data_IF_860757829975
#
_entry.id   IF_860757829975
#
_cell.length_a   1.000
_cell.length_b   1.000
_cell.length_c   1.000
_cell.angle_alpha   90.00
_cell.angle_beta   90.00
_cell.angle_gamma   90.00
#
_symmetry.space_group_name_H-M   'P 1'
#
loop_
_entity.id
_entity.type
_entity.pdbx_description
1 polymer ?
#
# COMPACT_ATOMS: atom_id res chain seq x y z
N UNK A 1 -20.24 -0.70 -16.88
CA UNK A 1 -19.35 -0.74 -18.20
C UNK A 1 -17.91 -0.01 -17.67
N UNK A 2 -16.67 -0.69 -18.58
CA UNK A 2 -15.36 -0.23 -17.64
C UNK A 2 -15.31 0.65 -18.39
N UNK A 3 -15.11 1.74 -18.51
CA UNK A 3 -15.00 3.38 -19.28
C UNK A 3 -13.48 3.62 -19.56
N UNK A 4 -12.99 4.20 -20.76
CA UNK A 4 -11.37 4.88 -20.47
C UNK A 4 -11.16 5.70 -19.85
N UNK A 5 -10.36 5.99 -18.79
CA UNK A 5 -10.16 6.61 -17.61
C UNK A 5 -9.02 7.27 -18.11
N UNK A 6 -9.45 9.00 -18.91
CA UNK A 6 -8.53 9.80 -18.90
C UNK A 6 -8.59 11.14 -18.12
N UNK A 7 -7.06 11.32 -17.54
CA UNK A 7 -7.02 13.30 -16.79
C UNK A 7 -5.42 13.60 -17.04
N UNK A 8 -5.55 14.52 -16.05
CA UNK A 8 -4.40 15.01 -15.52
C UNK A 8 -4.06 15.20 -13.88
N UNK A 9 -2.84 14.47 -13.50
CA UNK A 9 -2.45 14.29 -11.77
C UNK A 9 -2.90 15.47 -11.35
N UNK A 10 -2.73 16.37 -12.04
CA UNK A 10 -2.73 17.95 -10.91
C UNK A 10 -4.46 17.96 -10.78
N UNK A 11 -5.38 17.36 -11.71
CA UNK A 11 -6.84 17.25 -11.85
C UNK A 11 -7.25 16.80 -10.68
N UNK A 12 -6.87 15.58 -10.03
CA UNK A 12 -7.26 14.40 -9.06
C UNK A 12 -7.60 14.73 -7.85
N UNK A 13 -7.98 14.41 -7.36
CA UNK A 13 -8.54 14.95 -5.64
C UNK A 13 -7.31 14.58 -5.55
N UNK A 14 -6.95 15.69 -4.20
CA UNK A 14 -5.98 15.25 -3.05
C UNK A 14 -6.43 14.68 -1.90
N UNK A 15 -5.91 13.92 -1.42
CA UNK A 15 -6.21 13.52 -0.14
C UNK A 15 -4.91 12.94 0.66
N UNK A 16 -4.57 14.11 1.89
CA UNK A 16 -4.20 13.68 3.05
C UNK A 16 -4.10 13.11 3.98
N UNK A 17 -3.18 12.28 4.31
CA UNK A 17 -3.23 11.32 5.69
C UNK A 17 -2.44 11.27 6.27
N UNK A 18 -2.64 11.44 7.57
CA UNK A 18 -2.07 11.14 8.89
C UNK A 18 -2.81 10.14 9.49
N UNK A 19 -2.54 8.98 9.91
CA UNK A 19 -3.29 8.01 10.72
C UNK A 19 -2.21 7.71 12.15
N UNK A 20 -1.18 8.00 11.64
CA UNK A 20 -0.10 8.17 13.08
C UNK A 20 1.10 8.86 12.98
N UNK A 21 1.67 9.35 14.20
CA UNK A 21 2.83 10.29 14.12
C UNK A 21 3.90 9.98 13.31
N UNK A 22 4.56 8.85 12.83
CA UNK A 22 5.05 8.30 11.91
C UNK A 22 5.04 7.65 10.56
N UNK A 23 3.33 8.15 10.46
CA UNK A 23 2.68 7.79 8.81
C UNK A 23 2.37 8.96 8.21
N UNK A 24 2.89 9.81 7.30
CA UNK A 24 2.12 10.93 6.81
C UNK A 24 2.19 11.17 5.33
N UNK A 25 1.16 10.71 4.51
CA UNK A 25 1.65 11.34 2.90
C UNK A 25 0.47 11.36 2.28
N UNK A 26 0.69 12.09 1.36
CA UNK A 26 -0.72 12.76 0.03
C UNK A 26 -0.95 11.71 -1.05
N UNK A 27 -1.88 11.43 -1.02
CA UNK A 27 -2.55 10.79 -2.41
C UNK A 27 -3.26 10.96 -3.45
N UNK A 28 -2.97 10.84 -4.92
CA UNK A 28 -4.33 10.95 -5.79
C UNK A 28 -4.69 9.33 -6.29
N UNK A 29 -5.78 8.90 -6.28
CA UNK A 29 -6.04 7.65 -6.86
C UNK A 29 -6.39 8.01 -8.32
N UNK A 30 -5.26 7.72 -9.28
CA UNK A 30 -5.22 8.06 -10.62
C UNK A 30 -6.33 7.12 -11.18
N UNK A 31 -6.58 6.01 -11.12
CA UNK A 31 -7.77 5.07 -11.62
C UNK A 31 -9.00 5.24 -10.45
N UNK A 32 -9.77 5.55 -10.09
CA UNK A 32 -11.10 5.45 -9.59
C UNK A 32 -11.42 3.96 -8.66
N UNK A 33 -11.44 3.68 -7.45
CA UNK A 33 -11.70 2.37 -6.80
C UNK A 33 -12.80 1.71 -7.07
N UNK A 34 -12.78 0.50 -7.77
CA UNK A 34 -13.94 0.02 -7.49
C UNK A 34 -13.90 -0.19 -9.51
N UNK A 35 -13.48 0.36 -10.41
CA UNK A 35 -13.06 0.16 -12.07
C UNK A 35 -12.77 -0.68 -12.90
N UNK A 36 -11.98 -2.05 -11.63
CA UNK A 36 -11.10 -2.88 -12.26
C UNK A 36 -10.12 -3.83 -10.89
N UNK A 37 -9.42 -4.46 -11.58
CA UNK A 37 -8.32 -5.18 -10.35
C UNK A 37 -7.01 -3.99 -10.46
N UNK A 38 -6.53 -3.28 -11.76
CA UNK A 38 -5.78 -2.59 -11.41
C UNK A 38 -6.01 -1.56 -10.66
N UNK A 39 -4.92 -0.64 -9.60
CA UNK A 39 -5.43 0.47 -9.02
C UNK A 39 -3.99 1.22 -9.41
N UNK A 40 -3.86 2.24 -9.54
CA UNK A 40 -2.54 3.18 -10.16
C UNK A 40 -2.42 4.37 -9.33
N UNK A 41 -1.50 4.83 -8.11
CA UNK A 41 -2.05 5.88 -7.39
C UNK A 41 -0.39 6.43 -7.69
N UNK A 42 -0.44 8.22 -7.37
CA UNK A 42 0.21 8.75 -7.08
C UNK A 42 0.40 9.21 -5.23
N UNK A 43 1.33 8.78 -4.93
CA UNK A 43 1.73 9.28 -3.26
C UNK A 43 3.00 10.31 -3.26
N UNK A 44 2.90 10.96 -2.32
CA UNK A 44 3.52 12.18 -1.79
C UNK A 44 4.11 11.77 -0.18
N UNK A 45 5.37 10.94 0.02
CA UNK A 45 5.68 10.79 1.71
C UNK A 45 5.85 12.25 1.94
N UNK A 46 5.55 12.30 3.01
CA UNK A 46 6.68 13.81 3.53
C UNK A 46 7.77 13.35 4.62
N UNK A 47 8.48 14.54 4.64
CA UNK A 47 9.91 14.53 5.61
C UNK A 47 9.62 13.58 6.70
N UNK A 48 11.10 12.30 6.53
CA UNK A 48 10.70 11.41 7.50
C UNK A 48 9.84 10.57 8.15
N UNK A 49 8.73 10.67 7.54
CA UNK A 49 7.65 9.83 7.40
C UNK A 49 7.83 8.44 6.65
N UNK A 50 6.29 7.38 6.56
CA UNK A 50 5.98 6.52 6.12
C UNK A 50 5.45 6.54 5.40
N UNK A 51 4.56 5.77 4.37
CA UNK A 51 3.23 5.37 3.90
C UNK A 51 2.47 4.64 4.75
N UNK A 52 3.19 3.44 4.86
CA UNK A 52 2.49 2.28 5.17
C UNK A 52 3.22 1.68 5.78
N UNK A 53 2.56 0.76 7.24
CA UNK A 53 3.30 -0.18 8.00
C UNK A 53 3.67 -1.46 7.16
N UNK A 54 5.58 -1.57 7.30
CA UNK A 54 5.63 -3.62 6.95
C UNK A 54 4.63 -4.05 6.43
N UNK A 55 4.14 -4.70 5.22
CA UNK A 55 3.51 -4.87 4.75
C UNK A 55 3.43 -6.18 3.84
N UNK A 56 2.69 -7.48 3.38
CA UNK A 56 2.94 -7.71 2.04
C UNK A 56 1.00 -8.65 2.03
N UNK A 57 1.11 -8.44 0.55
CA UNK A 57 -0.14 -8.87 -0.04
C UNK A 57 0.00 -10.50 -0.44
N UNK A 58 -1.72 -11.27 0.26
CA UNK A 58 -0.99 -12.50 -0.47
C UNK A 58 -0.88 -13.01 -1.55
N UNK A 59 -1.92 -11.87 -2.69
CA UNK A 59 -2.02 -12.48 -3.63
C UNK A 59 -2.69 -10.85 -5.06
N UNK A 60 -1.91 -9.68 -4.17
CA UNK A 60 -1.15 -8.82 -4.91
C UNK A 60 0.22 -8.35 -5.12
N UNK A 61 0.20 -7.89 -6.82
CA UNK A 61 1.81 -8.09 -6.87
C UNK A 61 1.31 -6.03 -6.96
N UNK A 62 3.04 -5.57 -7.01
CA UNK A 62 3.01 -3.95 -6.43
C UNK A 62 4.21 -3.95 -7.48
N UNK A 63 4.15 -2.40 -8.51
CA UNK A 63 5.31 -1.80 -8.71
C UNK A 63 5.41 -0.47 -8.28
N UNK A 64 6.38 -0.10 -7.62
CA UNK A 64 6.71 1.24 -7.49
C UNK A 64 7.95 2.21 -8.11
N UNK A 65 7.59 3.17 -8.72
CA UNK A 65 8.14 3.99 -9.54
C UNK A 65 8.88 5.41 -9.01
N UNK A 66 9.33 6.00 -8.63
CA UNK A 66 9.88 6.93 -7.93
C UNK A 66 9.70 7.96 -8.84
N UNK A 67 9.46 8.84 -8.71
CA UNK A 67 9.36 10.01 -9.35
C UNK A 67 10.54 10.83 -9.07
N UNK A 68 10.72 11.77 -7.86
CA UNK A 68 11.42 12.44 -7.29
C UNK A 68 11.52 12.34 -5.60
N UNK A 69 12.48 12.60 -4.86
CA UNK A 69 13.38 12.61 -3.32
C UNK A 69 13.96 11.24 -3.35
N UNK A 70 14.64 11.16 -2.07
CA UNK A 70 15.61 10.16 -1.84
C UNK A 70 14.56 8.99 -0.30
N UNK A 71 14.73 7.69 -0.29
CA UNK A 71 14.10 7.33 0.59
C UNK A 71 14.84 6.24 1.11
N UNK A 72 14.14 4.88 1.84
CA UNK A 72 14.78 3.49 1.94
C UNK A 72 13.02 2.81 1.93
N UNK A 73 13.72 1.87 0.81
CA UNK A 73 12.56 0.56 1.42
C UNK A 73 13.10 -0.63 2.06
N UNK A 74 12.70 -1.63 2.82
CA UNK A 74 12.48 -2.16 3.92
C UNK A 74 12.09 -3.17 3.09
N UNK A 75 12.59 -4.77 2.55
CA UNK A 75 11.84 -5.66 2.27
C UNK A 75 12.80 -6.58 3.07
N UNK A 76 12.35 -8.19 3.06
CA UNK A 76 12.86 -9.22 3.67
C UNK A 76 14.38 -9.63 3.60
N UNK A 77 14.97 -9.31 2.51
CA UNK A 77 16.62 -9.35 2.70
C UNK A 77 17.24 -7.63 3.10
N UNK A 78 16.51 -6.73 4.07
CA UNK A 78 17.55 -5.57 4.50
C UNK A 78 16.45 -4.27 3.86
N UNK A 79 17.28 -3.19 4.08
CA UNK A 79 17.24 -1.89 3.90
C UNK A 79 18.23 -1.74 2.43
N UNK A 80 17.46 -0.92 1.52
CA UNK A 80 18.13 -0.40 0.33
C UNK A 80 17.74 0.93 0.64
N UNK A 81 18.88 2.14 -0.33
CA UNK A 81 18.27 3.14 -0.46
C UNK A 81 17.54 3.00 -2.00
N UNK A 82 16.62 4.39 -1.95
CA UNK A 82 15.49 4.51 -3.21
C UNK A 82 15.99 6.07 -3.45
N UNK A 83 15.83 6.46 -4.82
CA UNK A 83 16.03 7.44 -5.22
C UNK A 83 14.76 8.12 -6.45
N UNK A 84 15.06 8.61 -6.96
CA UNK A 84 14.34 9.96 -8.53
C UNK A 84 14.86 8.42 -9.58
N UNK A 85 13.89 7.58 -10.17
CA UNK A 85 14.31 7.08 -11.42
C UNK A 85 14.10 5.33 -11.14
N UNK A 86 14.55 4.75 -9.84
CA UNK A 86 14.22 3.72 -9.47
C UNK A 86 12.76 2.88 -9.83
N UNK A 87 12.92 1.79 -9.91
CA UNK A 87 11.57 1.07 -10.36
C UNK A 87 11.63 -0.39 -8.96
N UNK A 88 10.54 -0.26 -7.97
CA UNK A 88 10.56 -1.21 -7.34
C UNK A 88 9.60 -2.53 -7.48
N UNK A 89 9.75 -3.67 -7.68
CA UNK A 89 8.38 -4.70 -7.99
C UNK A 89 8.26 -5.46 -6.76
N UNK A 90 6.90 -5.79 -6.04
CA UNK A 90 7.27 -6.31 -5.05
C UNK A 90 6.19 -7.24 -5.53
N UNK A 91 6.56 -8.81 -5.32
CA UNK A 91 5.59 -10.20 -5.98
C UNK A 91 4.67 -10.05 -4.84
N UNK A 92 3.97 -11.09 -4.87
CA UNK A 92 2.58 -11.80 -4.09
C UNK A 92 3.16 -12.49 -2.98
N UNK A 93 2.60 -12.16 -1.94
CA UNK A 93 2.88 -13.49 -0.81
C UNK A 93 4.22 -12.47 0.47
N UNK A 94 4.76 -13.15 0.90
CA UNK A 94 5.86 -12.45 2.22
C UNK A 94 7.32 -11.78 1.73
N UNK A 95 7.53 -12.89 0.58
CA UNK A 95 9.10 -12.59 -0.18
C UNK A 95 8.21 -10.92 -1.01
N UNK A 96 6.96 -10.36 -0.73
CA UNK A 96 7.00 -8.79 -1.59
C UNK A 96 6.93 -7.57 -0.12
N UNK A 97 7.03 -8.89 0.91
CA UNK A 97 6.90 -7.71 2.12
C UNK A 97 8.13 -6.39 2.43
N UNK A 98 7.08 -4.96 2.28
CA UNK A 98 8.16 -4.03 1.94
C UNK A 98 7.22 -2.82 3.16
N UNK A 99 8.19 -1.88 2.97
CA UNK A 99 7.62 -0.54 3.72
C UNK A 99 8.93 0.72 3.24
N UNK A 100 7.88 1.75 2.41
CA UNK A 100 8.66 3.15 2.41
C UNK A 100 8.60 4.00 3.37
N UNK A 101 10.00 4.79 3.50
CA UNK A 101 9.95 5.75 4.60
C UNK A 101 10.85 6.80 3.54
N UNK A 102 10.40 8.11 3.68
CA UNK A 102 11.36 9.31 3.40
C UNK A 102 12.32 9.39 4.33
N UNK A 103 13.63 9.55 3.66
CA UNK A 103 15.02 9.63 4.78
C UNK A 103 15.11 10.84 4.61
N UNK A 104 14.55 11.92 3.68
CA UNK A 104 15.13 13.43 3.79
C UNK A 104 14.34 14.30 5.19
N UNK A 105 14.60 15.54 5.25
CA UNK A 105 14.57 16.07 6.60
C UNK A 105 13.49 17.29 6.05
N UNK A 106 13.38 17.64 4.32
CA UNK A 106 13.08 18.68 3.97
C UNK A 106 12.19 18.74 2.46
N UNK A 107 12.41 17.41 2.02
CA UNK A 107 11.37 16.85 0.73
C UNK A 107 10.71 15.69 0.25
N UNK A 108 9.29 15.81 -0.39
CA UNK A 108 8.46 14.87 -0.36
C UNK A 108 9.50 13.52 -1.23
N UNK A 109 9.57 12.31 -0.90
CA UNK A 109 9.29 11.16 -1.86
C UNK A 109 8.24 10.57 -2.89
N UNK A 110 8.27 10.96 -3.97
CA UNK A 110 7.59 10.73 -4.71
C UNK A 110 7.42 9.50 -5.38
N UNK A 111 6.25 9.27 -5.39
CA UNK A 111 6.32 7.86 -6.65
C UNK A 111 4.78 7.32 -6.84
N UNK A 112 4.84 6.75 -7.71
CA UNK A 112 3.81 6.10 -8.36
C UNK A 112 3.66 4.52 -7.69
N UNK A 113 2.64 4.04 -8.08
CA UNK A 113 2.56 2.78 -7.05
C UNK A 113 0.73 2.26 -7.89
N UNK A 114 1.82 1.03 -8.61
CA UNK A 114 0.83 0.14 -10.23
C UNK A 114 0.23 -0.82 -9.08
N UNK A 115 -0.53 -0.92 -8.79
CA UNK A 115 -1.50 -2.76 -7.93
C UNK A 115 -2.32 -3.47 -8.79
N UNK A 116 -1.89 -4.34 -8.40
CA UNK A 116 -3.48 -5.78 -10.02
C UNK A 116 -3.94 -6.49 -8.06
N UNK A 117 -4.91 -5.76 -8.03
CA UNK A 117 -5.12 -6.27 -6.50
C UNK A 117 -6.68 -7.09 -6.79
N UNK A 118 -6.54 -8.41 -5.87
CA UNK A 118 -7.95 -9.04 -5.75
C UNK A 118 -8.77 -8.61 -4.93
N UNK A 119 -10.55 -8.91 -5.21
CA UNK A 119 -11.11 -8.46 -3.81
C UNK A 119 -11.71 -9.80 -3.50
N UNK A 120 -12.05 -9.98 -2.38
CA UNK A 120 -10.78 -9.48 -1.15
C UNK A 120 -9.36 -9.34 -1.53
N UNK A 121 -8.93 -8.14 -1.36
CA UNK A 121 -7.28 -8.18 -1.02
C UNK A 121 -7.17 -8.77 0.38
N UNK A 122 -5.88 -9.62 0.83
CA UNK A 122 -5.48 -9.83 2.13
C UNK A 122 -3.90 -9.68 2.09
N UNK A 123 -4.15 -8.71 3.43
CA UNK A 123 -2.87 -7.74 3.83
C UNK A 123 -2.04 -8.55 5.04
N UNK A 124 -1.09 -9.21 5.22
CA UNK A 124 -0.34 -9.15 6.56
C UNK A 124 0.52 -8.57 7.00
N UNK A 125 0.71 -8.11 8.16
CA UNK A 125 1.58 -6.91 8.62
C UNK A 125 2.44 -7.48 9.97
N UNK A 126 3.71 -8.06 9.24
CA UNK A 126 4.52 -9.15 9.99
C UNK A 126 4.93 -8.50 11.58
N UNK A 127 5.39 -6.78 11.25
CA UNK A 127 5.48 -6.26 13.04
C UNK A 127 4.85 -6.55 13.84
N UNK A 128 3.26 -6.03 13.39
CA UNK A 128 2.42 -6.23 14.36
C UNK A 128 1.66 -7.28 14.68
N UNK A 129 1.99 -8.41 13.81
CA UNK A 129 1.01 -10.22 13.64
C UNK A 129 -0.56 -9.35 13.49
N UNK A 130 -0.68 -8.86 12.45
CA UNK A 130 -1.75 -8.46 11.89
C UNK A 130 -2.53 -8.82 10.91
N UNK A 131 -3.35 -9.42 10.36
CA UNK A 131 -4.08 -9.49 9.15
C UNK A 131 -5.12 -8.95 8.36
N UNK A 132 -5.31 -8.03 7.60
CA UNK A 132 -6.00 -6.96 6.96
C UNK A 132 -6.76 -7.69 5.72
N UNK A 133 -8.05 -7.88 5.72
CA UNK A 133 -9.07 -8.38 4.89
C UNK A 133 -9.32 -6.78 4.31
N UNK A 134 -9.46 -6.66 2.99
CA UNK A 134 -10.11 -5.58 1.92
C UNK A 134 -10.75 -5.74 1.13
N UNK A 135 -11.96 -5.27 1.41
CA UNK A 135 -12.73 -5.57 0.21
C UNK A 135 -13.37 -4.46 -0.58
N UNK A 136 -13.83 -4.29 -1.67
CA UNK A 136 -14.75 -3.43 -2.16
C UNK A 136 -15.81 -2.86 -2.10
N UNK A 137 -16.48 -3.94 -1.85
CA UNK A 137 -17.92 -3.86 -1.30
C UNK A 137 -17.98 -3.34 0.10
N UNK A 138 -19.46 -2.52 0.83
CA UNK A 138 -19.38 -2.31 1.95
C UNK A 138 -20.22 -3.36 2.58
N UNK A 139 -19.94 -4.68 2.26
CA UNK A 139 -20.14 -5.96 3.23
C UNK A 139 -19.74 -6.52 4.34
N UNK A 140 -18.61 -4.88 4.89
CA UNK A 140 -18.38 -4.94 6.25
C UNK A 140 -16.65 -6.30 6.50
N UNK A 141 -16.14 -6.63 5.26
CA UNK A 141 -14.89 -7.18 4.86
C UNK A 141 -13.39 -6.20 5.04
N UNK A 142 -13.82 -4.84 5.85
CA UNK A 142 -12.91 -4.07 5.69
C UNK A 142 -12.47 -4.12 7.02
N UNK A 143 -11.42 -5.18 7.62
CA UNK A 143 -11.49 -5.62 8.91
C UNK A 143 -9.66 -6.12 9.25
N UNK A 144 -8.98 -5.69 10.04
CA UNK A 144 -8.03 -6.32 11.03
C UNK A 144 -7.97 -7.27 12.30
N UNK A 145 -7.37 -8.22 12.03
CA UNK A 145 -7.54 -9.30 13.22
C UNK A 145 -5.83 -9.52 13.51
N UNK A 146 -5.71 -10.26 14.53
CA UNK A 146 -4.45 -10.66 14.75
C UNK A 146 -4.29 -11.38 14.43
N UNK A 147 -3.35 -11.82 13.90
CA UNK A 147 -2.82 -13.05 12.49
C UNK A 147 -2.64 -14.75 13.42
N UNK A 148 -2.15 -14.63 14.34
CA UNK A 148 -1.61 -15.93 15.27
C UNK A 148 -3.13 -15.87 16.22
N UNK A 149 -4.19 -15.83 15.97
CA UNK A 149 -5.91 -15.88 16.86
C UNK A 149 -6.31 -16.68 16.20
N UNK A 150 -6.20 -17.91 15.86
CA UNK A 150 -7.07 -18.88 15.68
C UNK A 150 -8.24 -19.25 16.46
N UNK A 151 -9.38 -19.98 15.59
CA UNK A 151 -10.28 -20.52 16.45
C UNK A 151 -10.68 -21.24 16.58
N UNK A 152 -11.70 -22.85 16.76
CA UNK A 152 -11.72 -23.92 16.38
C UNK A 152 -12.54 -23.92 15.12
N UNK A 153 -12.34 -24.90 14.33
CA UNK A 153 -13.78 -24.71 13.35
C UNK A 153 -14.93 -24.87 13.53
N UNK A 154 -15.41 -25.82 14.15
CA UNK A 154 -16.61 -25.79 14.80
C UNK A 154 -17.25 -25.21 16.52
N UNK A 155 -16.30 -24.25 16.74
CA UNK A 155 -16.03 -23.53 17.98
C UNK A 155 -17.76 -22.75 17.99
N UNK A 156 -19.04 -23.02 18.16
CA UNK A 156 -19.78 -21.70 18.35
C UNK A 156 -20.74 -22.46 17.47
N UNK A 157 -20.49 -23.66 16.84
CA UNK A 157 -21.53 -24.54 15.74
C UNK A 157 -22.16 -25.17 16.49
N UNK A 158 -23.66 -25.36 16.08
CA UNK A 158 -25.13 -26.06 17.52
C UNK A 158 -25.06 -27.53 16.32
#
# INVERSE_FOLDING_TARGET
MSEVVHGNVEEVRVRHRQPHIDYEYIKRDLIPHGTGKCEFTHYEILPGKSSYPYHYHVDSEEVYFILSGKGIVRTPDGEKEISAGDFIYFPAGKEGAHKLTNTSDSENLVYLDFDIKPDPDICFYPDSNKVGIWGKSDDGLNKLYIADQNVDYFEGES
#
